data_IF_394679931589
#
_entry.id   IF_394679931589
#
_cell.length_a   1.000
_cell.length_b   1.000
_cell.length_c   1.000
_cell.angle_alpha   90.00
_cell.angle_beta   90.00
_cell.angle_gamma   90.00
#
_symmetry.space_group_name_H-M   'P 1'
#
loop_
_entity.id
_entity.type
_entity.pdbx_description
1 polymer ?
#
# COMPACT_ATOMS: atom_id res chain seq x y z
N UNK A 1 -21.20 13.19 -24.17
CA UNK A 1 -20.05 13.61 -23.13
C UNK A 1 -20.37 12.47 -22.48
N UNK A 2 -19.11 11.15 -22.91
CA UNK A 2 -19.44 9.85 -21.80
C UNK A 2 -18.54 10.20 -20.03
N UNK A 3 -19.41 10.90 -19.48
CA UNK A 3 -18.73 10.50 -17.77
C UNK A 3 -18.90 8.91 -17.51
N UNK A 4 -17.66 8.15 -18.02
CA UNK A 4 -17.66 7.43 -17.58
C UNK A 4 -18.14 7.19 -15.78
N UNK A 5 -18.86 6.19 -15.12
CA UNK A 5 -18.26 5.97 -13.80
C UNK A 5 -16.92 6.32 -12.98
N UNK A 6 -16.48 6.86 -12.11
CA UNK A 6 -14.84 6.54 -11.58
C UNK A 6 -15.09 6.29 -10.50
N UNK A 7 -14.62 5.15 -9.51
CA UNK A 7 -14.62 4.93 -8.56
C UNK A 7 -13.16 5.52 -8.13
N UNK A 8 -13.12 5.95 -7.18
CA UNK A 8 -11.98 7.16 -6.40
C UNK A 8 -11.96 5.67 -5.02
N UNK A 9 -10.74 5.53 -4.67
CA UNK A 9 -10.77 4.39 -3.75
C UNK A 9 -9.11 4.98 -3.32
N UNK A 10 -9.70 5.34 -1.54
CA UNK A 10 -8.43 5.62 -0.88
C UNK A 10 -7.92 4.37 -0.11
N UNK A 11 -6.61 4.34 0.27
CA UNK A 11 -6.14 2.96 0.58
C UNK A 11 -4.76 3.90 1.44
N UNK A 12 -4.12 2.52 2.54
CA UNK A 12 -3.43 2.64 2.93
C UNK A 12 -2.39 0.98 2.73
N UNK A 13 -1.03 1.29 3.03
CA UNK A 13 -0.24 -0.02 2.85
C UNK A 13 -0.82 -1.17 3.84
N UNK A 14 -0.27 -0.17 4.88
CA UNK A 14 -0.65 -0.95 6.34
C UNK A 14 -1.95 -1.44 6.96
N UNK A 15 -3.42 -1.07 6.17
CA UNK A 15 -4.37 -1.57 6.59
C UNK A 15 -4.60 -2.82 5.74
N UNK A 16 -5.26 -3.58 6.34
CA UNK A 16 -5.33 -5.23 5.74
C UNK A 16 -6.62 -4.96 4.94
N UNK A 17 -7.85 -3.98 4.88
CA UNK A 17 -8.95 -4.10 4.31
C UNK A 17 -8.52 -3.16 3.06
N UNK A 18 -7.42 -2.47 2.90
CA UNK A 18 -7.17 -2.14 1.68
C UNK A 18 -6.72 -2.76 0.32
N UNK A 19 -5.56 -3.89 1.53
CA UNK A 19 -4.80 -5.46 0.82
C UNK A 19 -6.03 -5.87 -0.01
N UNK A 20 -7.11 -6.55 1.15
CA UNK A 20 -8.11 -7.38 0.47
C UNK A 20 -8.79 -6.44 -0.62
N UNK A 21 -8.98 -5.30 -0.82
CA UNK A 21 -9.73 -4.79 -2.04
C UNK A 21 -8.72 -4.47 -2.84
N UNK A 22 -7.37 -4.14 -2.95
CA UNK A 22 -6.61 -4.34 -3.78
C UNK A 22 -6.77 -5.54 -4.86
N UNK A 23 -6.65 -6.86 -3.83
CA UNK A 23 -6.78 -7.85 -4.79
C UNK A 23 -7.99 -8.26 -5.34
N UNK A 24 -8.83 -7.73 -4.92
CA UNK A 24 -10.48 -7.70 -5.35
C UNK A 24 -10.98 -7.10 -6.17
N UNK A 25 -10.23 -5.96 -6.52
CA UNK A 25 -10.62 -4.37 -7.19
C UNK A 25 -11.24 -5.15 -8.61
N UNK A 26 -9.89 -5.86 -9.41
CA UNK A 26 -10.08 -5.72 -10.82
C UNK A 26 -11.17 -6.78 -11.24
N UNK A 27 -11.82 -7.60 -9.98
CA UNK A 27 -13.09 -8.27 -10.32
C UNK A 27 -14.25 -8.03 -10.03
N UNK A 28 -14.27 -6.95 -9.00
CA UNK A 28 -15.53 -6.31 -8.08
C UNK A 28 -15.90 -4.60 -9.29
N UNK A 29 -14.69 -4.50 -10.20
CA UNK A 29 -14.98 -3.15 -10.98
C UNK A 29 -16.11 -4.07 -11.65
N UNK A 30 -17.46 -2.95 -11.92
CA UNK A 30 -18.16 -3.38 -13.55
C UNK A 30 -17.68 -2.69 -14.64
N UNK A 31 -17.86 -3.54 -15.68
CA UNK A 31 -17.62 -2.96 -17.31
C UNK A 31 -17.89 -1.87 -17.62
N UNK A 32 -16.13 -1.18 -18.04
CA UNK A 32 -16.20 0.47 -18.32
C UNK A 32 -16.01 1.25 -16.88
N UNK A 33 -16.10 0.34 -15.58
CA UNK A 33 -15.80 1.52 -14.70
C UNK A 33 -13.84 1.51 -14.43
N UNK A 34 -13.44 2.75 -14.22
CA UNK A 34 -12.10 2.93 -13.61
C UNK A 34 -12.04 3.02 -12.51
N UNK A 35 -10.95 2.66 -11.81
CA UNK A 35 -10.71 2.65 -10.73
C UNK A 35 -9.42 3.86 -10.04
N UNK A 36 -9.22 4.88 -9.69
CA UNK A 36 -8.40 5.68 -9.15
C UNK A 36 -7.81 5.54 -7.60
N UNK A 37 -6.91 5.20 -7.66
CA UNK A 37 -6.14 4.87 -6.22
C UNK A 37 -5.49 6.25 -5.67
N UNK A 38 -5.89 6.57 -4.16
CA UNK A 38 -4.93 7.91 -3.56
C UNK A 38 -4.04 7.27 -2.24
N UNK A 39 -3.42 7.79 -2.08
CA UNK A 39 -2.55 7.83 -0.53
C UNK A 39 -3.70 7.96 0.60
N UNK A 40 -3.86 7.57 1.78
CA UNK A 40 -4.53 8.18 2.83
C UNK A 40 -3.18 7.20 4.09
N UNK A 41 -2.54 8.55 4.74
CA UNK A 41 -2.24 7.55 5.81
C UNK A 41 -3.11 7.23 7.07
N UNK A 42 -3.22 5.83 7.59
CA UNK A 42 -3.85 5.60 8.43
C UNK A 42 -3.54 6.66 9.89
N UNK A 43 -2.02 6.65 9.83
CA UNK A 43 -1.22 7.42 10.74
C UNK A 43 -0.22 8.46 10.52
N UNK A 44 -0.37 9.03 10.20
CA UNK A 44 0.83 10.35 9.12
C UNK A 44 1.44 10.59 10.33
N UNK A 45 2.62 10.64 10.25
CA UNK A 45 3.63 11.12 10.69
C UNK A 45 3.80 12.37 11.26
N UNK A 46 3.91 12.94 12.43
CA UNK A 46 4.60 11.99 13.73
C UNK A 46 3.23 11.66 14.46
N UNK A 47 2.55 11.46 13.98
CA UNK A 47 1.12 10.36 15.25
C UNK A 47 1.96 9.46 15.93
N UNK A 48 1.49 9.07 16.65
CA UNK A 48 1.48 7.65 17.26
C UNK A 48 0.93 6.52 16.57
N UNK A 49 1.53 5.57 16.24
CA UNK A 49 1.80 4.54 15.74
C UNK A 49 0.88 3.58 16.25
N UNK A 50 -0.06 2.92 15.46
CA UNK A 50 -0.92 1.86 16.22
C UNK A 50 -0.43 0.51 16.70
N UNK A 51 -0.77 0.26 18.10
CA UNK A 51 -0.28 -0.76 18.41
C UNK A 51 -0.27 -2.06 17.53
N UNK A 52 0.27 -3.06 16.78
CA UNK A 52 -0.07 -4.19 16.17
C UNK A 52 -0.80 -5.10 16.48
N UNK A 53 -0.38 -5.34 18.70
CA UNK A 53 -1.32 -6.16 19.55
C UNK A 53 -2.44 -5.47 20.35
N UNK A 54 -3.13 -4.50 19.81
CA UNK A 54 -4.34 -3.71 20.15
C UNK A 54 -5.70 -4.52 19.74
N UNK A 55 -6.44 -4.73 20.91
CA UNK A 55 -7.66 -5.60 20.48
C UNK A 55 -8.22 -5.08 19.82
N UNK A 56 -9.04 -4.53 19.07
CA UNK A 56 -9.28 -3.83 17.70
C UNK A 56 -8.61 -4.12 16.71
N UNK A 57 -7.36 -3.54 16.60
CA UNK A 57 -6.92 -3.99 15.54
C UNK A 57 -6.77 -5.06 15.21
N UNK A 58 -6.49 -6.13 16.07
CA UNK A 58 -6.35 -7.46 15.77
C UNK A 58 -7.31 -8.15 15.46
N UNK A 59 -8.52 -7.60 15.96
CA UNK A 59 -9.95 -8.21 15.79
C UNK A 59 -10.33 -8.04 14.27
N UNK A 60 -10.20 -6.37 13.59
CA UNK A 60 -10.75 -5.71 12.33
C UNK A 60 -9.73 -6.97 11.94
N UNK A 61 -8.15 -7.10 11.53
CA UNK A 61 -7.07 -7.81 10.93
C UNK A 61 -7.67 -9.45 10.98
N UNK A 62 -8.22 -9.88 11.75
CA UNK A 62 -9.10 -11.20 12.00
C UNK A 62 -10.00 -11.64 11.12
N UNK A 63 -10.99 -10.53 11.07
CA UNK A 63 -11.95 -9.86 10.28
C UNK A 63 -12.14 -9.71 8.76
N UNK A 64 -10.81 -9.42 8.29
CA UNK A 64 -10.52 -9.29 6.84
C UNK A 64 -9.79 -10.61 6.67
N UNK A 65 -8.78 -11.17 7.56
CA UNK A 65 -8.00 -12.26 6.82
C UNK A 65 -9.06 -13.61 6.95
N UNK A 66 -10.52 -13.75 7.64
CA UNK A 66 -11.27 -13.89 7.19
C UNK A 66 -11.87 -14.37 6.33
N UNK A 67 -12.11 -12.99 5.66
CA UNK A 67 -12.67 -12.95 4.50
C UNK A 67 -11.98 -12.79 3.51
N UNK A 68 -10.63 -12.70 2.99
CA UNK A 68 -9.49 -13.27 2.28
C UNK A 68 -9.89 -14.85 2.41
N UNK A 69 -9.58 -15.12 3.18
CA UNK A 69 -9.73 -17.05 3.11
C UNK A 69 -10.36 -17.57 2.48
N UNK A 70 -11.81 -16.78 2.73
CA UNK A 70 -12.94 -17.11 1.95
C UNK A 70 -12.84 -16.65 -0.08
N UNK A 71 -12.00 -15.82 -0.23
CA UNK A 71 -11.92 -15.15 -1.18
C UNK A 71 -10.58 -16.08 -1.81
N UNK A 72 -10.16 -17.29 -0.92
CA UNK A 72 -8.69 -17.84 -1.46
C UNK A 72 -7.44 -17.02 -1.59
N UNK A 73 -7.54 -15.51 -0.79
CA UNK A 73 -6.27 -14.57 -1.40
C UNK A 73 -5.23 -14.81 0.17
N UNK A 74 -4.36 -14.98 -0.34
CA UNK A 74 -3.18 -15.52 0.66
C UNK A 74 -2.74 -13.71 1.45
N UNK A 75 -2.69 -14.22 2.86
CA UNK A 75 -2.46 -13.09 3.91
C UNK A 75 -1.99 -13.10 4.96
N UNK A 76 -0.87 -12.66 5.45
CA UNK A 76 -0.74 -12.70 6.78
C UNK A 76 -0.79 -11.17 7.32
N UNK A 77 -0.74 -11.26 8.43
CA UNK A 77 -0.97 -10.37 9.93
C UNK A 77 -0.08 -10.32 10.66
N UNK A 78 0.93 -8.81 9.82
CA UNK A 78 1.74 -8.38 10.90
C UNK A 78 1.30 -8.15 11.87
N UNK A 79 2.62 -8.24 13.27
CA UNK A 79 2.37 -7.86 14.87
C UNK A 79 2.62 -6.38 14.67
N UNK A 80 2.98 -5.31 13.96
CA UNK A 80 3.25 -4.31 13.58
C UNK A 80 3.08 -3.30 12.85
N UNK A 81 2.69 -2.09 13.04
CA UNK A 81 1.89 -0.92 12.15
C UNK A 81 2.77 -0.12 11.78
N UNK A 82 3.83 -0.42 10.70
CA UNK A 82 4.76 1.17 10.64
C UNK A 82 3.76 1.84 10.07
N UNK A 83 4.80 3.31 10.30
CA UNK A 83 4.61 4.44 8.92
C UNK A 83 4.59 4.47 7.61
N UNK A 84 3.26 4.50 6.96
CA UNK A 84 3.20 4.28 5.10
C UNK A 84 3.68 5.08 4.36
N UNK A 85 4.02 6.08 4.68
CA UNK A 85 4.54 7.33 3.87
C UNK A 85 5.49 7.44 2.99
N UNK A 86 6.63 6.22 3.36
CA UNK A 86 7.84 5.97 2.79
C UNK A 86 7.65 5.12 1.38
N UNK A 87 6.42 4.56 1.48
CA UNK A 87 5.91 3.25 0.69
C UNK A 87 5.09 3.62 -0.56
N UNK A 88 4.27 4.91 0.49
CA UNK A 88 3.59 5.99 -0.56
C UNK A 88 4.52 6.71 -1.63
N UNK A 89 5.54 6.89 -1.44
CA UNK A 89 6.84 7.81 -1.92
C UNK A 89 6.97 7.02 -3.08
N UNK A 90 7.04 5.83 -2.22
CA UNK A 90 7.99 4.28 -3.57
C UNK A 90 6.94 4.55 -4.41
N UNK A 91 6.07 4.31 -4.36
CA UNK A 91 4.65 3.89 -5.88
C UNK A 91 4.47 5.13 -6.33
N UNK A 92 5.19 6.67 -5.94
CA UNK A 92 4.49 7.73 -6.67
C UNK A 92 5.98 7.89 -7.45
N UNK A 93 7.33 7.39 -6.80
CA UNK A 93 8.33 7.20 -7.45
C UNK A 93 8.00 5.84 -9.42
N UNK A 94 7.68 5.37 -8.52
CA UNK A 94 7.86 3.97 -9.60
C UNK A 94 6.69 4.19 -10.65
N UNK A 95 5.68 5.38 -10.39
CA UNK A 95 4.92 5.91 -11.49
C UNK A 95 5.61 7.03 -12.30
N UNK A 96 6.12 7.59 -11.99
CA UNK A 96 7.56 8.32 -12.89
C UNK A 96 7.82 7.44 -13.85
N UNK A 97 7.86 6.14 -13.53
CA UNK A 97 9.04 5.64 -14.48
C UNK A 97 8.16 4.45 -15.26
N UNK A 98 7.14 4.66 -15.20
CA UNK A 98 5.63 3.20 -15.43
C UNK A 98 5.71 2.36 -14.85
N UNK A 99 5.85 1.83 -13.59
CA UNK A 99 5.98 0.94 -12.82
C UNK A 99 5.28 1.34 -11.83
N UNK A 100 3.90 1.65 -11.66
CA UNK A 100 3.51 2.02 -10.16
C UNK A 100 2.80 0.45 -10.47
N UNK A 101 1.56 0.36 -11.06
CA UNK A 101 1.07 -1.10 -10.78
C UNK A 101 1.91 -2.21 -10.06
N UNK A 102 3.13 -2.50 -11.00
CA UNK A 102 3.61 -3.57 -10.36
C UNK A 102 4.48 -3.23 -8.93
N UNK A 103 4.71 -2.19 -8.54
CA UNK A 103 5.48 -1.02 -7.39
C UNK A 103 4.18 -1.56 -6.22
N UNK A 104 3.25 -1.07 -6.45
CA UNK A 104 1.65 -1.51 -5.34
C UNK A 104 1.68 -2.35 -5.29
N UNK A 105 1.24 -3.57 -6.36
CA UNK A 105 1.24 -4.71 -5.70
C UNK A 105 2.43 -5.57 -4.73
N UNK A 106 3.53 -4.72 -5.29
CA UNK A 106 4.94 -5.48 -4.46
C UNK A 106 5.19 -4.71 -3.21
N UNK A 107 4.30 -3.88 -3.11
CA UNK A 107 4.69 -3.21 -1.50
C UNK A 107 3.59 -3.79 -0.89
N UNK A 108 2.45 -4.03 -1.03
CA UNK A 108 1.28 -4.68 -0.49
C UNK A 108 2.03 -6.23 0.01
N UNK A 109 2.47 -6.87 -1.04
CA UNK A 109 2.77 -8.08 -0.95
C UNK A 109 4.27 -8.10 -0.10
N UNK A 110 4.86 -7.45 -0.14
CA UNK A 110 5.88 -7.52 1.09
C UNK A 110 5.50 -7.26 2.40
N UNK A 111 4.47 -6.56 2.43
CA UNK A 111 3.76 -6.57 4.06
C UNK A 111 2.92 -7.54 4.12
N UNK A 112 1.91 -7.69 4.01
CA UNK A 112 0.75 -8.91 3.95
C UNK A 112 0.83 -10.27 3.50
N UNK A 113 1.71 -10.25 2.43
CA UNK A 113 2.29 -11.89 2.47
C UNK A 113 3.91 -12.24 3.05
N UNK A 114 4.44 -11.69 3.10
CA UNK A 114 6.16 -11.86 3.67
C UNK A 114 6.44 -10.91 4.91
N UNK A 115 5.28 -10.19 5.79
CA UNK A 115 5.39 -9.72 7.40
C UNK A 115 6.28 -8.74 7.26
N UNK A 116 7.12 -7.67 6.08
CA UNK A 116 8.01 -7.31 6.16
C UNK A 116 7.94 -5.94 6.35
N UNK A 117 8.65 -5.14 7.60
CA UNK A 117 8.68 -3.57 7.94
C UNK A 117 8.51 -2.54 6.56
N UNK A 118 7.65 -2.25 6.03
CA UNK A 118 7.43 -1.79 4.80
C UNK A 118 7.72 0.39 5.28
N UNK A 119 7.91 0.68 6.74
CA UNK A 119 8.48 1.75 6.99
C UNK A 119 9.85 1.93 7.05
N UNK A 120 10.54 0.82 6.33
CA UNK A 120 11.53 0.84 6.47
C UNK A 120 12.72 0.62 4.81
N UNK A 121 13.47 1.95 5.04
CA UNK A 121 13.98 2.19 3.57
C UNK A 121 14.05 1.24 2.78
N UNK A 122 15.18 0.39 3.62
CA UNK A 122 16.06 -0.66 2.75
C UNK A 122 15.13 -1.98 2.90
N UNK A 123 14.00 -2.08 2.97
CA UNK A 123 13.21 -2.88 2.75
C UNK A 123 12.11 -2.40 1.37
N UNK A 124 11.90 -1.34 1.57
CA UNK A 124 11.50 -0.33 0.12
C UNK A 124 12.20 -0.69 -0.91
N UNK A 125 13.68 -0.16 -0.63
CA UNK A 125 14.83 -0.49 -1.67
C UNK A 125 14.75 -1.68 -2.34
N UNK A 126 14.73 -3.06 -1.85
CA UNK A 126 14.63 -4.27 -2.29
C UNK A 126 13.66 -4.67 -3.00
N UNK A 127 12.43 -4.43 -2.58
CA UNK A 127 10.98 -3.86 -3.38
C UNK A 127 11.40 -3.40 -4.76
N UNK A 128 11.69 -2.40 -4.53
CA UNK A 128 12.00 -1.54 -5.89
C UNK A 128 12.58 -2.48 -6.78
N UNK A 129 13.70 -2.82 -6.48
CA UNK A 129 14.74 -3.73 -6.76
C UNK A 129 13.68 -5.08 -8.31
N UNK A 130 12.76 -5.50 -7.31
CA UNK A 130 12.06 -7.20 -7.54
C UNK A 130 11.43 -6.01 -8.68
N UNK A 131 10.73 -5.00 -8.73
CA UNK A 131 9.69 -4.55 -10.01
C UNK A 131 11.07 -3.99 -11.01
N UNK A 132 11.96 -3.70 -10.95
CA UNK A 132 13.09 -2.94 -11.88
C UNK A 132 13.39 -2.11 -11.65
N UNK A 133 13.16 -1.22 -10.02
CA UNK A 133 13.67 0.27 -10.75
C UNK A 133 15.05 -0.23 -9.83
N UNK A 134 16.17 1.19 -10.18
CA UNK A 134 17.05 1.32 -9.78
C UNK A 134 17.06 1.43 -8.02
N UNK A 135 18.51 0.64 -7.22
CA UNK A 135 18.00 0.65 -5.81
C UNK A 135 18.65 2.22 -5.48
N UNK A 136 19.72 2.17 -6.11
CA UNK A 136 20.39 4.04 -5.85
C UNK A 136 19.38 4.79 -5.57
N UNK A 137 18.68 4.87 -7.38
CA UNK A 137 17.99 6.51 -7.24
C UNK A 137 16.48 6.05 -6.21
N UNK A 138 16.04 4.77 -5.83
CA UNK A 138 15.06 4.16 -5.24
C UNK A 138 15.78 4.92 -3.83
N UNK A 139 16.40 4.77 -3.48
CA UNK A 139 16.99 4.92 -1.93
C UNK A 139 17.03 6.56 -1.84
N UNK A 140 17.71 7.25 -2.93
CA UNK A 140 18.23 8.72 -2.87
C UNK A 140 16.89 9.37 -2.86
N UNK A 141 16.07 9.26 -3.57
CA UNK A 141 14.56 9.56 -3.66
C UNK A 141 13.69 9.59 -1.91
N UNK A 142 13.74 8.51 -1.69
CA UNK A 142 13.17 8.14 -0.23
C UNK A 142 14.13 8.90 1.00
N UNK A 143 15.39 9.18 1.03
CA UNK A 143 15.85 9.57 2.04
C UNK A 143 15.52 11.40 1.96
N UNK A 144 15.39 11.89 0.49
CA UNK A 144 15.07 13.42 0.28
C UNK A 144 13.97 13.61 0.66
N UNK A 145 13.39 12.53 0.99
CA UNK A 145 11.71 12.84 0.91
C UNK A 145 11.10 13.50 -0.19
N UNK A 146 11.56 13.20 -1.78
CA UNK A 146 11.18 13.78 -2.72
C UNK A 146 9.73 14.24 -3.15
N UNK A 147 8.98 12.69 -3.01
CA UNK A 147 7.24 13.07 -3.01
C UNK A 147 6.57 12.98 -1.78
N UNK A 148 6.91 13.57 -0.98
CA UNK A 148 6.58 13.94 0.63
C UNK A 148 5.18 14.39 0.36
N UNK A 149 5.29 15.19 -0.12
CA UNK A 149 3.65 16.55 0.23
C UNK A 149 2.83 16.13 -1.16
N UNK A 150 3.08 15.22 -2.36
CA UNK A 150 2.05 14.71 -3.03
C UNK A 150 1.64 13.43 -2.14
N UNK A 151 2.31 13.29 -1.38
CA UNK A 151 1.47 11.45 -0.05
C UNK A 151 0.42 12.84 0.87
N UNK A 152 1.31 13.48 1.54
CA UNK A 152 0.52 14.68 2.27
C UNK A 152 -0.93 15.17 1.82
N UNK A 153 -0.73 15.95 0.77
CA UNK A 153 -1.48 16.84 0.03
C UNK A 153 -2.63 16.15 -0.64
N UNK A 154 -3.44 15.97 0.02
CA UNK A 154 -4.71 14.76 -0.56
C UNK A 154 -5.98 16.07 -1.14
#
# INVERSE_FOLDING_TARGET
>A
MDDAPRLVFYFDYVDPGSYLMHRQLGQLLPDGVEATVHPLEVRPVPQELIDGMDPDWTAYGRTVEGLAREAEIRMAHPTFVPWSRKAHELRLHAAEQGLESPMHAEIFSAHFQEGADIGRIDILVAAAERVGLDASESKAVLDVDKHRDRVVDL
#
